data_IF_897028430660
#
_entry.id   IF_897028430660
#
_cell.length_a   1.000
_cell.length_b   1.000
_cell.length_c   1.000
_cell.angle_alpha   90.00
_cell.angle_beta   90.00
_cell.angle_gamma   90.00
#
_symmetry.space_group_name_H-M   'P 1'
#
loop_
_entity.id
_entity.type
_entity.pdbx_description
1 polymer ?
#
# COMPACT_ATOMS: atom_id res chain seq x y z
N UNK A 1 6.01 -7.97 6.50
CA UNK A 1 6.67 -8.78 6.51
C UNK A 1 7.92 -8.43 7.99
N UNK A 2 8.84 -7.86 7.74
CA UNK A 2 10.12 -7.34 8.71
C UNK A 2 9.47 -6.09 9.90
N UNK A 3 8.24 -5.69 9.32
CA UNK A 3 8.29 -4.41 10.44
C UNK A 3 7.50 -5.53 11.77
N UNK A 4 6.89 -6.57 11.27
CA UNK A 4 6.07 -7.13 12.66
C UNK A 4 6.87 -8.63 13.19
N UNK A 5 7.55 -8.63 12.03
CA UNK A 5 8.07 -10.32 12.21
C UNK A 5 9.77 -10.30 11.95
N UNK A 6 10.45 -10.96 12.38
CA UNK A 6 10.14 -11.93 13.56
C UNK A 6 9.99 -12.28 15.18
N UNK A 7 10.47 -9.99 15.28
CA UNK A 7 10.71 -10.12 16.97
C UNK A 7 9.15 -9.72 17.45
N UNK A 8 8.31 -8.75 16.39
CA UNK A 8 6.87 -8.75 17.02
C UNK A 8 6.82 -7.02 17.41
N UNK A 9 6.21 -6.48 17.43
CA UNK A 9 5.26 -5.33 18.07
C UNK A 9 4.73 -5.38 19.49
N UNK A 10 5.14 -4.86 20.45
CA UNK A 10 4.58 -5.08 21.98
C UNK A 10 3.27 -4.75 21.96
N UNK A 11 2.15 -5.69 22.32
CA UNK A 11 0.85 -5.84 22.19
C UNK A 11 -0.20 -6.06 20.71
N UNK A 12 1.18 -6.58 20.05
CA UNK A 12 0.47 -6.87 18.03
C UNK A 12 0.66 -8.20 17.94
N UNK A 13 -0.34 -8.80 17.60
CA UNK A 13 -0.56 -9.94 16.74
C UNK A 13 0.70 -10.44 15.79
N UNK A 14 1.40 -11.34 16.13
CA UNK A 14 2.51 -11.64 14.76
C UNK A 14 1.31 -12.22 13.78
N UNK A 15 0.69 -12.71 13.69
CA UNK A 15 -0.47 -13.00 12.57
C UNK A 15 -1.62 -12.09 12.34
N UNK A 16 -2.04 -10.98 12.92
CA UNK A 16 -3.07 -9.96 12.21
C UNK A 16 -1.90 -8.76 12.91
N UNK A 17 -1.51 -8.31 12.78
CA UNK A 17 -1.15 -6.47 13.34
C UNK A 17 -2.04 -5.76 12.93
N UNK A 18 -2.34 -4.93 13.85
CA UNK A 18 -3.26 -4.12 13.91
C UNK A 18 -3.01 -2.57 14.17
N UNK A 19 -1.63 -2.32 14.40
CA UNK A 19 -0.91 -1.28 14.15
C UNK A 19 -1.02 0.04 13.40
N UNK A 20 -1.50 -0.72 12.05
CA UNK A 20 -1.21 0.17 10.94
C UNK A 20 -2.75 0.63 10.70
N UNK A 21 -3.44 -0.50 10.68
CA UNK A 21 -5.15 -0.26 10.83
C UNK A 21 -5.51 0.87 11.85
N UNK A 22 -4.99 1.28 12.81
CA UNK A 22 -5.20 2.13 13.94
C UNK A 22 -4.50 3.28 13.57
N UNK A 23 -3.70 3.00 12.79
CA UNK A 23 -2.52 4.27 12.10
C UNK A 23 -3.42 5.53 10.96
N UNK A 24 -3.70 4.02 10.07
CA UNK A 24 -4.96 5.04 9.05
C UNK A 24 -6.17 5.56 9.76
N UNK A 25 -6.46 4.73 10.78
CA UNK A 25 -8.24 5.22 11.74
C UNK A 25 -7.77 6.67 12.12
N UNK A 26 -6.66 7.03 12.53
CA UNK A 26 -5.90 7.97 13.51
C UNK A 26 -5.91 9.19 12.62
N UNK A 27 -5.52 8.96 11.23
CA UNK A 27 -5.30 9.90 10.03
C UNK A 27 -6.33 10.40 9.66
N UNK A 28 -7.74 9.78 10.13
CA UNK A 28 -9.28 10.00 9.29
C UNK A 28 -9.60 9.25 8.36
N UNK A 29 -8.64 8.09 8.01
CA UNK A 29 -9.03 7.26 6.79
C UNK A 29 -9.72 5.71 7.56
N UNK A 30 -9.98 5.00 6.54
CA UNK A 30 -10.72 3.72 6.97
C UNK A 30 -10.17 2.78 6.38
N UNK A 31 -9.67 1.83 7.34
CA UNK A 31 -8.87 0.22 6.70
C UNK A 31 -10.17 -0.02 6.53
N UNK A 32 -10.32 -0.96 5.55
CA UNK A 32 -11.03 -2.16 4.70
C UNK A 32 -11.15 -2.86 5.99
N UNK A 33 -11.78 -4.05 6.02
CA UNK A 33 -12.14 -4.80 6.82
C UNK A 33 -12.37 -6.16 6.20
N UNK A 34 -12.44 -6.51 5.00
CA UNK A 34 -12.10 -7.31 4.26
C UNK A 34 -11.41 -7.29 3.48
N UNK A 35 -9.55 -7.51 3.82
CA UNK A 35 -8.52 -7.91 2.80
C UNK A 35 -7.71 -9.02 3.20
N UNK A 36 -7.58 -10.13 2.74
CA UNK A 36 -7.45 -11.59 3.38
C UNK A 36 -5.89 -11.47 2.39
N UNK A 37 -5.52 -10.34 1.77
CA UNK A 37 -3.90 -10.39 1.72
C UNK A 37 -3.07 -9.38 2.46
N UNK A 38 -3.57 -9.05 3.95
CA UNK A 38 -3.46 -7.78 5.00
C UNK A 38 -1.69 -8.23 5.08
N UNK A 39 -1.37 -9.38 5.36
CA UNK A 39 -0.52 -10.00 5.83
C UNK A 39 0.67 -10.68 4.84
N UNK A 40 0.35 -10.76 4.10
CA UNK A 40 0.88 -11.39 2.41
C UNK A 40 2.28 -10.44 2.17
N UNK A 41 3.21 -10.93 1.82
CA UNK A 41 4.37 -10.38 1.27
C UNK A 41 4.07 -10.03 0.08
N UNK A 42 4.70 -8.65 -0.19
CA UNK A 42 4.14 -8.22 -1.12
C UNK A 42 5.83 -8.58 -2.34
N UNK A 43 6.27 -9.80 -2.36
CA UNK A 43 7.37 -9.93 -3.12
C UNK A 43 8.81 -9.69 -3.28
N UNK A 44 8.84 -7.98 -3.03
CA UNK A 44 10.11 -7.30 -3.13
C UNK A 44 11.51 -8.17 -3.27
N UNK A 45 11.62 -9.12 -2.27
CA UNK A 45 12.97 -9.63 -2.38
C UNK A 45 13.26 -10.91 -3.74
N UNK A 46 11.69 -10.90 -3.94
CA UNK A 46 12.08 -11.73 -5.32
C UNK A 46 11.59 -11.07 -6.91
N UNK A 47 11.65 -9.89 -6.78
CA UNK A 47 11.27 -8.86 -7.77
C UNK A 47 12.45 -9.16 -9.27
N UNK A 48 13.95 -9.44 -8.78
CA UNK A 48 14.87 -9.41 -9.54
C UNK A 48 14.91 -11.23 -9.73
N UNK A 49 14.97 -11.92 -8.77
CA UNK A 49 15.14 -13.33 -9.41
C UNK A 49 14.40 -14.05 -10.13
N UNK A 50 12.96 -14.08 -9.42
CA UNK A 50 11.86 -14.52 -10.02
C UNK A 50 10.56 -13.77 -10.28
N UNK A 51 10.82 -12.88 -10.98
CA UNK A 51 9.66 -11.55 -11.07
C UNK A 51 8.22 -12.19 -11.33
N UNK A 52 7.86 -13.29 -11.89
CA UNK A 52 6.67 -14.22 -12.19
C UNK A 52 6.23 -14.24 -10.60
N UNK A 53 6.73 -15.25 -10.38
CA UNK A 53 6.37 -15.06 -8.65
C UNK A 53 5.71 -14.22 -8.29
N UNK A 54 6.98 -13.03 -7.99
CA UNK A 54 6.64 -11.66 -7.36
C UNK A 54 5.61 -10.81 -8.13
N UNK A 55 5.45 -10.41 -9.21
CA UNK A 55 4.20 -10.45 -10.13
C UNK A 55 2.94 -10.77 -9.43
N UNK A 56 2.97 -12.20 -9.58
CA UNK A 56 1.11 -12.80 -9.01
C UNK A 56 1.44 -12.17 -7.82
N UNK A 57 2.38 -12.76 -6.84
CA UNK A 57 1.89 -12.02 -4.99
C UNK A 57 1.48 -10.66 -5.57
N UNK A 58 1.89 -9.41 -6.01
CA UNK A 58 1.54 -8.26 -6.09
C UNK A 58 0.09 -7.71 -6.75
N UNK A 59 -0.05 -8.83 -7.42
CA UNK A 59 -1.48 -9.12 -8.88
C UNK A 59 -2.68 -9.26 -7.57
N UNK A 60 -2.27 -10.17 -6.57
CA UNK A 60 -3.07 -10.74 -5.56
C UNK A 60 -3.51 -9.69 -4.41
N UNK A 61 -2.07 -9.12 -4.14
CA UNK A 61 -2.38 -7.78 -2.92
C UNK A 61 -3.72 -7.08 -3.37
N UNK A 62 -3.27 -6.44 -4.50
CA UNK A 62 -3.98 -5.65 -5.90
C UNK A 62 -5.12 -5.18 -5.61
N UNK A 63 -5.87 -7.13 -6.04
CA UNK A 63 -6.75 -7.72 -6.63
C UNK A 63 -8.09 -7.47 -5.04
N UNK A 64 -7.17 -8.19 -4.29
CA UNK A 64 -7.98 -7.78 -2.73
C UNK A 64 -8.56 -7.01 -1.93
N UNK A 65 -7.30 -5.67 -2.08
CA UNK A 65 -7.97 -4.09 -2.14
C UNK A 65 -8.75 -3.53 -2.90
N UNK A 66 -8.76 -3.90 -4.18
CA UNK A 66 -9.77 -3.67 -5.12
C UNK A 66 -11.05 -4.13 -4.64
N UNK A 67 -10.95 -5.34 -4.74
CA UNK A 67 -12.18 -6.27 -4.76
C UNK A 67 -13.07 -5.35 -2.76
N UNK A 68 -12.43 -5.45 -2.01
CA UNK A 68 -12.41 -4.95 -1.14
C UNK A 68 -13.32 -3.23 -0.47
N UNK A 69 -13.09 -2.50 -1.48
CA UNK A 69 -13.11 -1.27 -2.28
C UNK A 69 -12.40 0.23 -1.75
N UNK A 70 -11.26 -1.05 -1.39
CA UNK A 70 -9.86 0.49 -1.39
C UNK A 70 -9.67 1.65 -2.42
N UNK A 71 -9.69 2.82 -1.58
CA UNK A 71 -9.26 3.52 -2.88
C UNK A 71 -7.45 3.79 -2.90
N UNK A 72 -7.08 3.06 -1.99
CA UNK A 72 -5.59 3.25 -2.37
C UNK A 72 -4.98 1.95 -0.84
N UNK A 73 -3.90 1.64 -1.14
CA UNK A 73 -2.70 0.89 -0.98
C UNK A 73 -1.66 1.73 0.64
N UNK A 74 -2.02 1.74 1.70
CA UNK A 74 -1.02 2.21 2.66
C UNK A 74 -0.10 1.12 3.38
N UNK A 75 1.74 1.28 2.76
CA UNK A 75 2.73 0.79 3.35
C UNK A 75 3.28 1.64 4.60
N UNK A 76 3.98 0.44 5.88
CA UNK A 76 5.14 0.64 6.56
C UNK A 76 6.29 0.57 5.85
N UNK A 77 6.40 -0.09 4.51
CA UNK A 77 8.06 -0.01 3.97
C UNK A 77 8.19 0.05 2.52
N UNK A 78 9.09 1.21 2.22
CA UNK A 78 9.57 1.60 0.94
C UNK A 78 9.59 0.81 0.01
N UNK A 79 10.01 -0.58 0.22
CA UNK A 79 10.23 -1.63 -1.01
C UNK A 79 8.58 -2.18 -1.36
N UNK A 80 8.14 -2.45 -0.26
CA UNK A 80 6.23 -2.63 -0.59
C UNK A 80 5.67 -1.53 -1.26
N UNK A 81 5.75 0.12 -0.90
CA UNK A 81 5.59 0.98 -1.51
C UNK A 81 5.87 0.43 -2.82
N UNK A 82 7.22 0.58 -3.18
CA UNK A 82 7.61 0.44 -4.51
C UNK A 82 7.20 -0.42 -5.79
N UNK A 83 7.43 -1.82 -5.20
CA UNK A 83 6.94 -3.44 -5.60
C UNK A 83 5.38 -3.44 -6.09
N UNK A 84 4.26 -2.95 -4.99
CA UNK A 84 3.47 -2.63 -5.00
C UNK A 84 2.37 -2.13 -6.56
N UNK A 85 3.48 -0.40 -6.59
CA UNK A 85 3.40 0.50 -7.56
C UNK A 85 3.76 0.14 -9.00
N UNK A 86 4.99 -0.01 -8.89
CA UNK A 86 5.66 0.39 -10.54
C UNK A 86 4.88 -1.20 -11.00
N UNK A 87 5.17 -1.91 -10.56
CA UNK A 87 4.70 -3.07 -11.88
C UNK A 87 3.27 -3.11 -12.63
N UNK A 88 2.40 -2.76 -11.80
CA UNK A 88 0.77 -2.72 -11.96
C UNK A 88 0.67 -2.65 -13.41
N UNK A 89 1.05 -2.03 -14.23
CA UNK A 89 1.09 -1.81 -15.59
C UNK A 89 1.90 -3.28 -16.36
N UNK A 90 2.63 -4.05 -15.44
CA UNK A 90 3.44 -5.35 -16.08
C UNK A 90 2.30 -6.50 -16.11
N UNK A 91 1.49 -6.24 -14.63
CA UNK A 91 0.63 -6.83 -14.29
C UNK A 91 -0.58 -7.03 -15.17
N UNK A 92 -1.29 -5.66 -15.35
CA UNK A 92 -2.48 -5.48 -16.13
C UNK A 92 -1.84 -6.05 -17.92
N UNK A 93 -0.55 -6.00 -18.23
CA UNK A 93 -0.50 -6.63 -19.77
C UNK A 93 -0.34 -8.14 -19.63
N UNK A 94 -0.32 -8.82 -18.30
CA UNK A 94 0.10 -10.18 -18.17
C UNK A 94 -1.08 -10.75 -18.33
N UNK A 95 -1.80 -10.03 -17.00
CA UNK A 95 -3.10 -10.91 -16.66
C UNK A 95 -4.65 -10.56 -17.16
N UNK A 96 -4.39 -9.62 -17.80
CA UNK A 96 -5.58 -8.47 -18.63
C UNK A 96 -6.75 -7.74 -17.57
N UNK A 97 -5.96 -7.48 -16.36
CA UNK A 97 -6.42 -6.44 -15.36
C UNK A 97 -6.19 -5.13 -15.48
N UNK A 98 -6.91 -4.40 -15.09
CA UNK A 98 -7.14 -2.76 -15.17
C UNK A 98 -6.91 -1.95 -13.51
N UNK A 99 -5.68 -2.70 -13.21
CA UNK A 99 -5.52 -2.29 -11.85
C UNK A 99 -4.50 -0.39 -11.90
N UNK A 100 -5.39 0.14 -11.42
CA UNK A 100 -4.24 1.69 -10.96
C UNK A 100 -4.71 1.99 -9.46
N UNK A 101 -4.00 1.46 -9.26
CA UNK A 101 -3.98 1.60 -7.21
C UNK A 101 -3.28 2.04 -6.64
N UNK A 102 -3.40 3.25 -6.04
CA UNK A 102 -2.55 4.01 -5.67
C UNK A 102 -1.82 3.74 -4.44
N UNK A 103 -0.87 3.37 -4.35
CA UNK A 103 -0.04 3.18 -3.29
C UNK A 103 0.99 4.23 -2.67
N UNK A 104 1.13 4.28 -1.46
CA UNK A 104 1.28 5.54 -0.26
C UNK A 104 2.01 5.06 0.40
N UNK A 105 3.13 5.78 0.96
CA UNK A 105 3.90 5.61 2.39
C UNK A 105 2.91 5.99 3.57
N UNK A 106 3.39 5.35 4.57
CA UNK A 106 2.43 6.04 5.45
C UNK A 106 2.74 7.43 6.01
N UNK A 107 3.87 8.08 6.17
CA UNK A 107 4.17 8.78 6.17
C UNK A 107 3.70 10.19 5.21
N UNK A 108 3.49 9.56 4.22
CA UNK A 108 2.85 10.38 3.00
C UNK A 108 1.38 10.49 3.81
N UNK A 109 0.58 9.45 4.06
CA UNK A 109 -0.73 9.66 4.30
C UNK A 109 -0.89 10.48 5.91
N UNK A 110 0.20 10.77 6.48
CA UNK A 110 0.56 11.80 7.44
C UNK A 110 0.63 12.57 7.37
N UNK A 111 1.54 13.13 6.03
CA UNK A 111 1.68 14.84 5.89
C UNK A 111 0.38 15.57 5.32
N UNK A 112 -0.43 14.41 4.62
CA UNK A 112 -1.83 15.12 4.15
C UNK A 112 -2.66 14.99 5.15
N UNK A 113 -2.56 14.97 6.20
CA UNK A 113 -3.78 14.68 7.31
C UNK A 113 -3.24 15.84 8.26
N UNK A 114 -1.74 15.89 8.40
CA UNK A 114 -1.32 17.14 9.18
C UNK A 114 -1.89 18.58 8.28
N UNK A 115 -2.27 18.96 7.28
CA UNK A 115 -2.35 20.01 6.19
C UNK A 115 -1.26 20.04 5.61
N UNK A 116 -0.30 19.41 5.00
CA UNK A 116 0.48 19.47 4.82
C UNK A 116 0.30 19.33 2.76
N UNK A 117 0.87 20.57 1.92
CA UNK A 117 0.66 20.58 0.82
C UNK A 117 0.88 19.80 -0.31
N UNK A 118 0.27 19.44 -0.94
CA UNK A 118 0.86 17.94 -2.26
C UNK A 118 1.94 17.66 -2.88
N UNK A 119 2.83 19.14 -2.81
CA UNK A 119 4.03 18.96 -2.67
C UNK A 119 5.25 18.32 -1.84
N UNK A 120 4.58 18.94 -0.39
CA UNK A 120 5.52 18.60 1.00
C UNK A 120 5.29 17.36 1.57
N UNK A 121 4.03 16.90 0.78
CA UNK A 121 3.51 15.36 1.10
C UNK A 121 4.18 14.35 0.29
N UNK A 122 5.00 14.96 -1.28
CA UNK A 122 5.56 14.43 -2.22
C UNK A 122 4.69 13.26 -3.10
N UNK A 123 3.41 14.20 -3.10
CA UNK A 123 2.30 13.04 -3.68
C UNK A 123 2.30 12.99 -5.30
N UNK A 124 3.60 14.45 -5.57
CA UNK A 124 3.80 14.85 -7.04
C UNK A 124 4.91 13.17 -7.84
N UNK A 125 5.90 12.98 -6.49
CA UNK A 125 6.53 11.60 -7.12
C UNK A 125 6.11 10.10 -7.17
N UNK A 126 4.32 10.30 -7.28
CA UNK A 126 3.63 9.25 -7.45
C UNK A 126 3.63 8.84 -8.67
N UNK A 127 4.19 7.18 -9.04
CA UNK A 127 3.93 6.46 -10.51
C UNK A 127 2.27 7.08 -10.52
N UNK A 128 1.39 6.29 -9.37
CA UNK A 128 0.07 6.00 -9.41
C UNK A 128 -0.59 7.29 -8.73
N UNK A 129 -1.38 7.87 -9.47
CA UNK A 129 -1.92 9.46 -8.83
C UNK A 129 -3.17 9.14 -7.60
N UNK A 130 -2.35 9.33 -6.74
CA UNK A 130 -3.41 9.23 -5.11
C UNK A 130 -4.46 11.30 -5.90
N UNK A 131 -5.45 10.70 -6.28
CA UNK A 131 -5.78 11.82 -6.32
C UNK A 131 -7.02 12.03 -5.14
N UNK A 132 -7.49 11.08 -4.35
CA UNK A 132 -8.02 11.67 -3.41
C UNK A 132 -7.28 12.02 -2.01
N UNK A 133 -6.07 12.32 -2.19
CA UNK A 133 -4.98 12.80 -1.19
C UNK A 133 -4.21 14.40 -1.78
N UNK A 134 -4.70 14.12 -3.01
CA UNK A 134 -4.35 15.64 -3.86
C UNK A 134 -5.45 16.41 -3.59
N UNK A 135 -6.54 15.81 -3.54
CA UNK A 135 -8.25 16.75 -3.55
C UNK A 135 -8.12 17.18 -2.14
N UNK A 136 -7.79 16.44 -0.98
CA UNK A 136 -7.55 16.68 0.43
C UNK A 136 -6.67 17.88 0.60
N UNK A 137 -5.17 17.53 0.21
CA UNK A 137 -3.92 18.62 -0.09
C UNK A 137 -3.88 19.88 -0.89
N UNK A 138 -4.95 19.94 -1.15
CA UNK A 138 -5.52 21.41 -2.62
C UNK A 138 -6.22 22.02 -1.30
N UNK A 139 -7.22 21.84 -0.18
CA UNK A 139 -7.91 22.47 0.43
C UNK A 139 -6.98 23.32 1.64
#
# INVERSE_FOLDING_TARGET
>A
CQTNRPFGIDGESFENPKYLDKFIETMGAEPIDKYDKKVQCCGGALAFSEPEKSQAMIKDIIESAYDGGAEMIVTPCPVCQMNVEVYQDQINAQYGTKFKMPVVYYSTLMAVAYGRSAKDAALDGQVIRAKRLEEIAAK
#
